data_IF_219309155072
#
_entry.id   IF_219309155072
#
_cell.length_a   1.000
_cell.length_b   1.000
_cell.length_c   1.000
_cell.angle_alpha   90.00
_cell.angle_beta   90.00
_cell.angle_gamma   90.00
#
_symmetry.space_group_name_H-M   'P 1'
#
loop_
_entity.id
_entity.type
_entity.pdbx_description
1 polymer ?
#
# COMPACT_ATOMS: atom_id res chain seq x y z
N UNK A 1 23.20 -26.54 -14.50
CA UNK A 1 22.95 -25.84 -12.92
C UNK A 1 23.39 -24.73 -13.10
N UNK A 2 23.50 -23.80 -13.42
CA UNK A 2 23.87 -22.56 -13.86
C UNK A 2 23.75 -21.57 -12.32
N UNK A 3 24.89 -21.44 -11.36
CA UNK A 3 24.93 -20.58 -9.97
C UNK A 3 24.77 -19.22 -10.08
N UNK A 4 23.90 -18.95 -9.80
CA UNK A 4 23.70 -17.44 -9.91
C UNK A 4 24.17 -16.47 -8.75
N UNK A 5 25.53 -16.23 -8.80
CA UNK A 5 26.26 -15.79 -8.66
C UNK A 5 26.21 -14.09 -7.91
N UNK A 6 25.37 -14.26 -6.55
CA UNK A 6 24.69 -12.91 -5.71
C UNK A 6 25.75 -11.63 -5.73
N UNK A 7 27.08 -12.72 -6.17
CA UNK A 7 27.79 -11.81 -5.23
C UNK A 7 28.97 -10.61 -6.07
N UNK A 8 28.08 -10.46 -7.60
CA UNK A 8 28.15 -9.57 -8.13
C UNK A 8 26.96 -7.87 -8.23
N UNK A 9 26.66 -8.03 -7.15
CA UNK A 9 25.81 -6.92 -6.59
C UNK A 9 26.80 -6.14 -5.93
N UNK A 10 27.35 -5.29 -6.85
CA UNK A 10 28.43 -4.43 -6.89
C UNK A 10 27.69 -2.76 -6.35
N UNK A 11 28.43 -2.65 -4.84
CA UNK A 11 27.60 -1.44 -4.35
C UNK A 11 28.02 -0.48 -5.18
N UNK A 12 27.28 0.69 -5.54
CA UNK A 12 27.44 1.66 -6.44
C UNK A 12 28.70 2.68 -5.55
N UNK A 13 29.99 3.04 -5.72
CA UNK A 13 30.70 3.21 -5.51
C UNK A 13 30.67 4.86 -5.82
N UNK A 14 30.68 5.92 -5.59
CA UNK A 14 31.09 7.21 -5.65
C UNK A 14 29.76 7.90 -6.16
N UNK A 15 28.40 7.71 -5.99
CA UNK A 15 27.62 8.48 -6.96
C UNK A 15 26.87 9.37 -5.93
N UNK A 16 27.00 9.23 -4.68
CA UNK A 16 26.35 10.08 -3.34
C UNK A 16 26.16 10.97 -3.72
N UNK A 17 27.14 12.36 -4.86
CA UNK A 17 26.71 13.57 -4.49
C UNK A 17 25.56 13.74 -5.67
N UNK A 18 25.28 12.93 -6.32
CA UNK A 18 23.70 12.81 -7.53
C UNK A 18 22.51 13.03 -6.99
N UNK A 19 22.61 11.72 -6.09
CA UNK A 19 21.48 11.56 -5.00
C UNK A 19 20.24 12.49 -4.25
N UNK A 20 22.01 13.34 -3.76
CA UNK A 20 21.06 14.54 -2.45
C UNK A 20 20.80 15.50 -2.97
N UNK A 21 20.86 15.67 -4.11
CA UNK A 21 19.82 17.13 -4.82
C UNK A 21 18.31 16.55 -5.38
N UNK A 22 18.81 15.47 -6.19
CA UNK A 22 17.14 14.57 -6.22
C UNK A 22 16.36 14.90 -5.34
N UNK A 23 16.56 13.94 -4.07
CA UNK A 23 16.54 13.84 -2.84
C UNK A 23 15.70 15.54 -2.46
N UNK A 24 16.40 16.47 -2.74
CA UNK A 24 15.90 17.74 -2.19
C UNK A 24 15.23 18.55 -3.37
N UNK A 25 15.34 18.45 -4.21
CA UNK A 25 13.75 18.96 -5.04
C UNK A 25 12.71 17.81 -5.27
N UNK A 26 12.44 16.70 -4.86
CA UNK A 26 11.10 15.87 -3.64
C UNK A 26 10.89 16.54 -2.65
N UNK A 27 11.65 16.52 -1.70
CA UNK A 27 11.47 17.51 -0.76
C UNK A 27 10.57 18.62 -0.69
N UNK A 28 11.44 19.41 -1.85
CA UNK A 28 10.32 21.19 -2.37
C UNK A 28 9.08 20.57 -2.61
N UNK A 29 9.06 20.39 -3.69
CA UNK A 29 7.65 19.67 -4.01
C UNK A 29 6.65 18.81 -3.09
N UNK A 30 7.22 17.60 -2.23
CA UNK A 30 6.27 17.68 -1.20
C UNK A 30 5.73 18.78 -0.20
N UNK A 31 6.87 19.31 0.36
CA UNK A 31 6.72 20.61 1.55
C UNK A 31 5.59 21.44 0.32
N UNK A 32 5.84 21.72 -1.21
CA UNK A 32 4.72 22.63 -1.81
C UNK A 32 3.46 21.86 -1.88
N UNK A 33 2.88 21.06 -1.67
CA UNK A 33 2.00 19.98 -1.80
C UNK A 33 1.42 20.30 -0.38
N UNK A 34 2.34 20.14 0.73
CA UNK A 34 1.29 20.20 2.10
C UNK A 34 1.41 21.21 2.38
N UNK A 35 2.24 22.60 2.06
CA UNK A 35 1.97 24.06 2.21
C UNK A 35 0.59 24.36 1.44
N UNK A 36 0.61 23.78 0.39
CA UNK A 36 -1.02 24.10 -0.37
C UNK A 36 -2.10 24.16 0.41
N UNK A 37 -1.89 22.42 0.64
CA UNK A 37 -2.98 21.96 1.18
C UNK A 37 -3.83 22.89 2.69
N UNK A 38 -2.37 23.00 3.57
CA UNK A 38 -2.55 24.15 4.52
C UNK A 38 -2.89 25.59 3.99
N UNK A 39 -2.72 26.22 2.76
CA UNK A 39 -3.35 27.54 3.01
C UNK A 39 -4.69 27.23 1.88
N UNK A 40 -5.08 26.05 1.70
CA UNK A 40 -6.22 25.78 0.65
C UNK A 40 -7.40 25.87 2.16
N UNK A 41 -7.12 25.32 3.50
CA UNK A 41 -8.07 25.08 4.52
C UNK A 41 -8.67 26.28 4.76
N UNK A 42 -8.57 27.16 4.65
CA UNK A 42 -9.97 28.56 4.49
C UNK A 42 -11.18 28.43 3.61
N UNK A 43 -10.13 28.06 2.43
CA UNK A 43 -11.22 28.27 0.93
C UNK A 43 -12.14 26.86 1.60
N UNK A 44 -11.63 25.94 1.40
CA UNK A 44 -12.38 24.78 1.77
C UNK A 44 -13.39 25.05 2.66
N UNK A 45 -13.21 25.48 3.95
CA UNK A 45 -14.43 26.04 4.95
C UNK A 45 -15.54 26.62 4.60
N UNK A 46 -14.88 27.81 3.70
CA UNK A 46 -15.87 28.54 3.01
C UNK A 46 -16.57 27.86 1.90
N UNK A 47 -16.00 26.52 1.04
CA UNK A 47 -16.57 26.33 -0.39
C UNK A 47 -17.63 25.04 0.31
N UNK A 48 -17.79 24.34 1.60
CA UNK A 48 -18.19 24.03 2.17
C UNK A 48 -19.62 24.73 2.76
N UNK A 49 -19.04 25.91 3.36
CA UNK A 49 -20.71 26.73 4.01
C UNK A 49 -21.16 26.86 2.39
N UNK A 50 -20.50 27.50 1.77
CA UNK A 50 -21.50 27.79 -0.01
C UNK A 50 -22.06 26.52 -0.74
N UNK A 51 -21.43 25.55 -0.46
CA UNK A 51 -22.49 24.26 -0.95
C UNK A 51 -23.34 23.97 0.20
N UNK A 52 -23.44 23.82 1.48
CA UNK A 52 -24.31 23.74 1.78
C UNK A 52 -25.40 24.87 1.85
N UNK A 53 -25.42 26.14 1.57
CA UNK A 53 -26.58 27.02 1.31
C UNK A 53 -27.05 26.77 0.03
N UNK A 54 -25.98 26.59 -0.85
CA UNK A 54 -26.56 26.83 -2.35
C UNK A 54 -27.47 24.95 -2.78
N UNK A 55 -27.16 24.00 -1.85
CA UNK A 55 -27.66 22.64 -1.81
C UNK A 55 -29.00 22.39 -0.76
N UNK A 56 -29.33 23.49 -0.36
CA UNK A 56 -30.41 22.89 0.61
C UNK A 56 -31.65 23.11 0.28
N UNK A 57 -32.53 21.78 0.60
CA UNK A 57 -33.99 22.57 -0.47
C UNK A 57 -34.48 23.21 0.01
N UNK A 58 -34.61 24.05 0.91
CA UNK A 58 -35.59 25.64 1.52
C UNK A 58 -34.73 26.56 1.08
N UNK A 59 -33.34 26.62 0.26
CA UNK A 59 -32.59 28.00 -0.44
C UNK A 59 -33.52 28.14 -1.55
N UNK A 60 -33.78 29.73 -1.14
CA UNK A 60 -34.52 30.32 -2.88
C UNK A 60 -33.56 30.31 -3.67
N UNK A 61 -32.73 29.86 -3.55
CA UNK A 61 -31.54 30.39 -4.34
C UNK A 61 -31.33 28.50 -5.69
N UNK A 62 -31.62 27.65 -4.57
CA UNK A 62 -31.04 26.80 -4.98
C UNK A 62 -31.44 26.06 -6.56
N UNK A 63 -32.83 26.78 -7.26
CA UNK A 63 -33.08 26.42 -8.15
C UNK A 63 -32.67 27.16 -9.49
N UNK A 64 -31.84 28.32 -9.05
CA UNK A 64 -31.31 29.32 -10.15
C UNK A 64 -29.98 28.67 -10.82
N UNK A 65 -29.76 28.59 -12.33
CA UNK A 65 -28.95 28.31 -12.85
C UNK A 65 -27.58 28.18 -12.11
N UNK A 66 -26.84 29.21 -11.52
CA UNK A 66 -25.89 30.23 -11.28
C UNK A 66 -25.42 29.34 -10.06
N UNK A 67 -26.49 29.20 -9.20
CA UNK A 67 -26.48 28.54 -7.85
C UNK A 67 -25.95 27.17 -8.16
N UNK A 68 -26.73 26.32 -8.79
CA UNK A 68 -26.16 25.39 -9.47
C UNK A 68 -24.61 25.12 -9.86
N UNK A 69 -24.24 25.91 -10.76
CA UNK A 69 -22.67 25.71 -11.32
C UNK A 69 -22.09 26.12 -9.99
N UNK A 70 -21.93 27.11 -8.70
CA UNK A 70 -21.30 27.12 -8.12
C UNK A 70 -21.36 25.85 -7.15
N UNK A 71 -22.70 25.69 -6.86
CA UNK A 71 -22.87 24.37 -5.87
C UNK A 71 -21.67 23.19 -6.82
N UNK A 72 -21.96 23.03 -7.63
CA UNK A 72 -21.25 22.12 -8.77
C UNK A 72 -19.21 22.16 -8.47
N UNK A 73 -19.02 23.37 -8.79
CA UNK A 73 -17.66 23.95 -8.74
C UNK A 73 -17.17 23.90 -7.10
N UNK A 74 -17.82 24.38 -6.14
CA UNK A 74 -17.37 23.81 -4.91
C UNK A 74 -17.36 22.20 -4.70
N UNK A 75 -18.51 21.27 -5.10
CA UNK A 75 -17.96 19.92 -4.91
C UNK A 75 -17.39 19.72 -5.17
N UNK A 76 -16.27 19.85 -6.64
CA UNK A 76 -15.33 19.70 -7.53
C UNK A 76 -14.15 19.97 -6.73
N UNK A 77 -13.60 21.06 -6.35
CA UNK A 77 -12.88 21.75 -5.34
C UNK A 77 -12.54 20.95 -4.27
N UNK A 78 -13.75 20.62 -2.91
CA UNK A 78 -13.45 19.79 -2.41
C UNK A 78 -13.04 18.92 -2.38
N UNK A 79 -14.01 18.11 -3.49
CA UNK A 79 -13.01 16.73 -3.94
C UNK A 79 -11.95 16.75 -4.24
N UNK A 80 -11.18 17.68 -5.35
CA UNK A 80 -9.88 17.51 -5.83
C UNK A 80 -8.26 17.97 -4.75
N UNK A 81 -9.43 18.89 -3.52
CA UNK A 81 -8.16 19.38 -2.53
C UNK A 81 -8.51 18.21 -0.95
N UNK A 82 -9.53 17.68 -0.91
CA UNK A 82 -9.49 15.86 0.11
C UNK A 82 -8.17 15.63 0.23
N UNK A 83 -8.29 15.28 1.48
CA UNK A 83 -6.90 14.49 1.70
C UNK A 83 -7.82 13.28 1.98
N UNK A 84 -7.28 12.22 0.94
CA UNK A 84 -7.85 10.64 1.23
C UNK A 84 -7.21 10.25 2.98
N UNK A 85 -7.74 9.97 3.66
CA UNK A 85 -7.91 8.92 4.86
C UNK A 85 -7.84 7.93 4.42
N UNK A 86 -7.33 7.11 5.06
CA UNK A 86 -7.18 5.14 4.91
C UNK A 86 -8.62 5.03 5.08
N UNK A 87 -9.42 4.10 3.96
CA UNK A 87 -10.73 3.92 4.44
C UNK A 87 -10.79 2.61 5.45
N UNK A 88 -11.89 2.44 6.28
CA UNK A 88 -11.91 1.39 7.28
C UNK A 88 -12.12 0.63 6.47
N UNK A 89 -11.55 -0.60 7.40
CA UNK A 89 -11.99 -2.10 6.60
C UNK A 89 -13.33 -2.96 6.67
N UNK A 90 -14.17 -2.36 7.81
CA UNK A 90 -15.80 -2.68 7.91
C UNK A 90 -15.96 -3.73 7.25
N UNK A 91 -16.06 -4.63 7.29
CA UNK A 91 -15.71 -6.21 7.50
C UNK A 91 -16.87 -6.48 8.63
N UNK A 92 -18.00 -6.50 8.76
CA UNK A 92 -18.88 -6.55 9.92
C UNK A 92 -19.18 -7.65 10.34
N UNK A 93 -18.46 -8.35 10.47
CA UNK A 93 -19.21 -10.07 10.79
C UNK A 93 -17.36 -10.55 11.32
N UNK A 94 -16.44 -9.43 11.06
CA UNK A 94 -15.20 -9.38 11.75
C UNK A 94 -14.37 -8.41 12.62
N UNK A 95 -13.81 -8.68 13.86
CA UNK A 95 -12.40 -7.96 13.99
C UNK A 95 -11.74 -7.81 13.45
N UNK A 96 -10.95 -6.30 13.27
CA UNK A 96 -9.32 -6.11 12.95
C UNK A 96 -8.34 -5.89 14.28
N UNK A 97 -7.64 -6.66 14.46
CA UNK A 97 -6.44 -6.26 15.30
C UNK A 97 -5.36 -5.74 14.36
N UNK A 98 -4.18 -5.32 15.37
CA UNK A 98 -3.03 -5.18 14.92
C UNK A 98 -1.83 -6.20 15.55
N UNK A 99 -1.26 -7.17 15.15
CA UNK A 99 -1.14 -8.33 15.68
C UNK A 99 0.55 -7.72 15.71
N UNK A 100 0.97 -7.28 14.56
CA UNK A 100 2.98 -6.79 14.18
C UNK A 100 2.27 -5.28 14.26
N UNK A 101 3.20 -4.06 14.68
CA UNK A 101 2.96 -2.96 14.68
C UNK A 101 4.91 -2.72 13.95
N UNK A 102 5.15 -2.78 13.01
CA UNK A 102 6.43 -2.25 12.55
C UNK A 102 6.34 -0.54 11.71
N UNK A 103 7.34 -0.31 11.84
CA UNK A 103 7.81 1.19 10.59
C UNK A 103 6.63 1.41 10.19
N UNK A 104 6.97 0.39 8.75
CA UNK A 104 6.75 0.61 7.53
C UNK A 104 5.42 -0.23 7.04
N UNK A 105 5.20 -1.36 8.16
CA UNK A 105 4.04 -2.08 7.91
C UNK A 105 3.42 -2.27 9.17
N UNK A 106 2.08 -2.65 9.21
CA UNK A 106 1.51 -3.56 10.11
C UNK A 106 1.08 -5.12 9.49
N UNK A 107 1.13 -6.13 10.44
CA UNK A 107 0.51 -7.30 10.37
C UNK A 107 -1.00 -6.77 11.31
N UNK A 108 -1.99 -6.90 10.27
CA UNK A 108 -3.69 -7.39 10.71
C UNK A 108 -4.23 -8.86 10.69
N UNK A 109 -4.43 -9.08 12.03
CA UNK A 109 -5.49 -10.29 12.32
C UNK A 109 -6.62 -10.17 11.70
N UNK A 110 -7.29 -11.04 11.18
CA UNK A 110 -9.25 -11.05 11.42
C UNK A 110 -9.58 -11.80 11.85
N UNK A 111 -10.61 -11.80 13.17
CA UNK A 111 -10.84 -12.73 13.58
C UNK A 111 -12.53 -12.90 13.81
N UNK A 112 -12.87 -13.73 13.10
CA UNK A 112 -14.33 -13.76 12.62
C UNK A 112 -15.68 -13.71 14.22
N UNK A 113 -16.37 -12.72 14.40
CA UNK A 113 -17.48 -13.10 15.45
C UNK A 113 -17.35 -14.50 15.66
N UNK A 114 -18.10 -14.90 15.07
CA UNK A 114 -18.80 -16.69 14.87
C UNK A 114 -17.65 -17.41 15.33
N UNK A 115 -16.07 -17.14 16.29
CA UNK A 115 -15.05 -17.94 16.25
C UNK A 115 -14.81 -19.46 16.70
N UNK A 116 -16.27 -19.65 17.47
CA UNK A 116 -16.34 -20.91 18.15
C UNK A 116 -16.36 -22.32 17.13
N UNK A 117 -16.41 -21.98 15.77
CA UNK A 117 -16.16 -23.18 14.75
C UNK A 117 -14.85 -23.28 14.42
N UNK A 118 -14.12 -22.38 14.14
CA UNK A 118 -12.73 -22.64 13.48
C UNK A 118 -11.54 -22.73 14.43
N UNK A 119 -11.60 -23.88 14.88
CA UNK A 119 -10.17 -24.28 15.86
C UNK A 119 -9.17 -25.00 15.16
N UNK A 120 -9.27 -25.18 13.29
CA UNK A 120 -8.87 -25.69 13.09
C UNK A 120 -8.06 -24.97 11.82
N UNK A 121 -8.86 -23.97 11.34
CA UNK A 121 -8.42 -23.66 9.87
C UNK A 121 -7.45 -23.66 9.19
N UNK A 122 -6.59 -23.43 7.86
CA UNK A 122 -5.26 -23.08 7.41
C UNK A 122 -5.10 -21.58 7.18
N UNK A 123 -3.67 -20.97 7.87
CA UNK A 123 -3.62 -19.55 7.70
C UNK A 123 -3.21 -19.44 6.33
N UNK A 124 -3.58 -18.04 6.18
CA UNK A 124 -3.02 -16.96 4.98
C UNK A 124 -2.40 -16.40 5.09
N UNK A 125 -1.88 -15.93 4.74
CA UNK A 125 -1.43 -14.34 4.51
C UNK A 125 -0.95 -13.95 3.55
N UNK A 126 -1.94 -12.31 3.07
CA UNK A 126 -2.69 -11.92 2.07
C UNK A 126 -1.19 -10.68 1.80
N UNK A 127 -0.47 -10.73 1.28
CA UNK A 127 0.36 -9.53 1.28
C UNK A 127 0.04 -8.55 0.15
N UNK A 128 -0.36 -7.09 0.64
CA UNK A 128 -1.00 -6.17 -0.23
C UNK A 128 0.13 -5.62 -0.88
N UNK A 129 -0.41 -4.62 -2.29
CA UNK A 129 0.70 -3.64 -2.97
C UNK A 129 1.43 -2.25 -1.83
N UNK A 130 2.26 -2.34 -1.71
CA UNK A 130 3.19 -1.69 -0.87
C UNK A 130 2.31 -0.17 -1.68
N UNK A 131 2.51 0.59 -3.06
CA UNK A 131 2.06 1.50 -3.15
C UNK A 131 0.71 1.63 -3.91
N UNK A 132 0.33 3.31 -3.88
CA UNK A 132 -0.80 3.89 -5.07
C UNK A 132 -2.17 2.84 -4.27
N UNK A 133 -2.28 2.16 -3.13
CA UNK A 133 -3.65 1.74 -2.56
C UNK A 133 -3.26 1.40 -1.04
N UNK A 134 -4.47 1.32 -0.62
CA UNK A 134 -4.68 1.15 0.67
C UNK A 134 -4.90 -0.44 0.81
N UNK A 135 -4.53 -1.22 2.11
CA UNK A 135 -5.17 -2.87 2.20
C UNK A 135 -6.49 -3.16 1.91
N UNK A 136 -7.19 -2.21 2.18
CA UNK A 136 -8.56 -2.41 2.14
C UNK A 136 -9.14 -2.13 0.63
N UNK A 137 -8.73 -2.54 -0.33
CA UNK A 137 -8.68 -2.54 -1.80
C UNK A 137 -8.92 -4.07 -2.14
N UNK A 138 -8.36 -4.70 -0.77
CA UNK A 138 -8.55 -6.51 -1.05
C UNK A 138 -9.29 -6.85 0.18
N UNK A 139 -10.27 -6.13 0.53
CA UNK A 139 -11.44 -6.09 1.29
C UNK A 139 -12.59 -7.33 1.55
N UNK A 140 -13.04 -7.27 0.02
CA UNK A 140 -13.91 -8.51 -0.94
C UNK A 140 -12.70 -9.91 -0.77
N UNK A 141 -11.40 -10.02 -0.93
CA UNK A 141 -10.65 -11.08 -0.87
C UNK A 141 -10.43 -11.76 0.29
N UNK A 142 -10.57 -10.61 1.37
CA UNK A 142 -10.13 -10.91 2.77
C UNK A 142 -11.71 -11.32 3.24
N UNK A 143 -13.02 -10.83 2.89
CA UNK A 143 -14.47 -11.59 3.09
C UNK A 143 -14.77 -13.06 2.63
N UNK A 144 -13.99 -13.06 1.28
CA UNK A 144 -14.46 -14.37 0.51
C UNK A 144 -13.09 -15.73 1.38
N UNK A 145 -11.90 -14.94 1.92
CA UNK A 145 -10.83 -16.23 2.60
C UNK A 145 -11.35 -16.71 4.12
N UNK A 146 -11.86 -14.98 4.85
CA UNK A 146 -12.57 -15.45 6.19
C UNK A 146 -13.96 -16.28 6.21
N UNK A 147 -14.16 -16.36 5.34
CA UNK A 147 -15.32 -18.09 5.43
C UNK A 147 -14.85 -19.47 5.62
N UNK A 148 -13.04 -19.66 5.48
CA UNK A 148 -12.70 -20.93 6.00
C UNK A 148 -11.58 -20.66 6.16
N UNK A 149 -10.78 -19.60 6.11
CA UNK A 149 -9.27 -19.08 6.52
C UNK A 149 -9.02 -18.34 7.57
N UNK A 150 -8.25 -18.74 8.42
CA UNK A 150 -7.44 -17.46 9.31
C UNK A 150 -6.41 -16.66 8.92
N UNK A 151 -7.31 -15.37 8.45
CA UNK A 151 -6.84 -14.06 7.29
C UNK A 151 -5.89 -13.07 8.46
N UNK A 152 -4.88 -13.11 7.62
CA UNK A 152 -3.41 -12.10 8.06
C UNK A 152 -3.02 -11.07 7.17
N UNK A 153 -2.82 -9.72 7.06
CA UNK A 153 -3.01 -8.82 5.84
C UNK A 153 -1.96 -7.89 6.10
N UNK A 154 -0.67 -8.23 5.50
CA UNK A 154 -0.16 -7.24 5.22
C UNK A 154 -1.15 -5.27 5.18
N UNK A 155 -0.23 -4.36 6.25
CA UNK A 155 -0.88 -3.26 6.33
C UNK A 155 -0.01 -1.90 6.05
N UNK A 156 0.47 -1.50 4.90
CA UNK A 156 1.35 -0.91 4.43
C UNK A 156 0.97 0.49 5.35
N UNK A 157 2.04 0.94 5.98
CA UNK A 157 2.01 2.36 6.25
C UNK A 157 2.81 3.77 5.06
N UNK A 158 1.90 4.28 5.50
CA UNK A 158 1.82 5.77 4.64
C UNK A 158 3.86 6.05 4.62
N UNK A 159 5.05 5.77 3.48
CA UNK A 159 6.27 6.17 3.98
C UNK A 159 6.07 7.93 4.52
N UNK A 160 5.39 8.78 3.96
CA UNK A 160 5.44 10.34 4.39
C UNK A 160 4.77 10.45 6.52
N UNK A 161 4.35 9.57 6.56
CA UNK A 161 4.03 9.07 8.09
C UNK A 161 5.10 8.74 8.91
N UNK A 162 6.21 7.91 7.95
CA UNK A 162 6.95 7.10 8.56
C UNK A 162 8.52 8.06 9.12
N UNK A 163 8.58 8.74 10.38
CA UNK A 163 9.69 9.28 10.98
C UNK A 163 11.24 8.73 10.23
N UNK A 164 11.79 10.65 9.68
CA UNK A 164 13.13 10.05 9.15
C UNK A 164 14.27 9.62 10.00
N UNK A 165 14.16 9.16 11.23
CA UNK A 165 14.53 8.62 11.54
C UNK A 165 14.96 7.04 11.76
N UNK A 166 13.83 6.91 11.49
CA UNK A 166 14.11 4.98 11.24
C UNK A 166 14.60 4.51 9.81
N UNK A 167 14.99 5.74 9.29
CA UNK A 167 15.68 4.97 8.35
C UNK A 167 15.21 5.16 6.67
N UNK A 168 15.83 4.46 5.31
CA UNK A 168 15.51 4.14 4.21
C UNK A 168 14.37 2.61 4.38
N UNK A 169 13.87 2.76 3.65
CA UNK A 169 13.18 1.48 3.25
C UNK A 169 12.89 0.96 1.51
N UNK A 170 14.02 -0.32 1.83
CA UNK A 170 13.98 -0.93 0.08
C UNK A 170 13.67 -2.03 -0.28
N UNK A 171 13.73 -2.59 -1.06
CA UNK A 171 12.99 -3.91 -1.76
C UNK A 171 13.83 -5.41 -0.59
N UNK A 172 15.09 -4.68 -0.34
CA UNK A 172 15.63 -5.95 0.98
C UNK A 172 14.77 -5.79 2.63
N UNK A 173 14.64 -4.89 2.70
CA UNK A 173 13.76 -4.38 3.88
C UNK A 173 12.27 -4.91 3.48
N UNK A 174 11.84 -5.30 2.31
CA UNK A 174 10.17 -5.29 2.51
C UNK A 174 10.57 -7.19 2.22
N UNK A 175 11.61 -7.55 1.39
CA UNK A 175 11.53 -8.82 1.71
C UNK A 175 12.15 -9.71 3.29
N UNK A 176 12.45 -8.92 3.77
CA UNK A 176 12.79 -8.91 5.27
C UNK A 176 11.77 -9.01 6.07
N UNK A 177 10.93 -7.88 5.96
CA UNK A 177 9.14 -8.12 6.41
C UNK A 177 8.74 -9.16 5.97
N UNK A 178 8.45 -9.21 4.81
CA UNK A 178 7.67 -10.73 4.26
C UNK A 178 8.14 -11.90 5.14
N UNK A 179 9.57 -12.18 5.02
CA UNK A 179 10.33 -13.05 5.58
C UNK A 179 9.96 -13.32 7.08
N UNK A 180 9.87 -12.27 7.66
CA UNK A 180 9.39 -12.13 9.48
C UNK A 180 8.61 -12.56 9.91
N UNK A 181 7.18 -12.27 9.08
CA UNK A 181 5.97 -12.77 8.77
C UNK A 181 5.67 -13.72 8.82
N UNK A 182 5.93 -14.38 7.56
CA UNK A 182 5.87 -16.08 7.26
C UNK A 182 6.31 -16.99 8.22
N UNK A 183 7.54 -16.54 9.16
CA UNK A 183 8.14 -17.07 10.00
C UNK A 183 7.47 -16.33 11.57
N UNK A 184 6.37 -15.65 11.63
CA UNK A 184 6.16 -15.52 12.87
C UNK A 184 4.42 -16.62 12.70
N UNK A 185 4.22 -16.30 11.48
CA UNK A 185 2.88 -17.17 10.91
C UNK A 185 2.66 -18.57 11.36
N UNK A 186 4.17 -19.34 10.86
CA UNK A 186 4.67 -20.97 10.71
C UNK A 186 4.45 -21.74 12.03
N UNK A 187 3.75 -22.61 11.54
CA UNK A 187 3.81 -23.71 10.43
C UNK A 187 2.46 -23.44 9.69
N UNK A 188 2.44 -23.79 8.67
CA UNK A 188 1.45 -24.70 8.09
C UNK A 188 0.56 -22.92 7.56
N UNK A 189 1.18 -22.03 7.12
CA UNK A 189 1.00 -20.74 6.21
C UNK A 189 1.12 -21.35 4.92
N UNK A 190 -0.22 -20.50 4.43
CA UNK A 190 -0.40 -20.19 3.04
C UNK A 190 -0.01 -18.88 2.61
N UNK A 191 0.48 -18.32 1.52
CA UNK A 191 0.45 -16.71 0.87
C UNK A 191 0.05 -16.58 0.19
N UNK A 192 -0.92 -15.66 -0.26
CA UNK A 192 -1.04 -14.82 -1.38
C UNK A 192 -0.56 -13.51 -1.40
N UNK A 193 -0.26 -13.28 -2.90
CA UNK A 193 0.74 -12.09 -2.90
C UNK A 193 -0.55 -11.64 -4.43
N UNK A 194 -0.22 -10.22 -4.09
CA UNK A 194 -1.06 -9.61 -4.97
C UNK A 194 -1.07 -8.86 -6.15
N UNK A 195 -0.52 -8.43 -7.47
CA UNK A 195 0.25 -7.52 -8.25
C UNK A 195 1.86 -7.25 -7.81
N UNK A 196 2.41 -6.08 -7.53
CA UNK A 196 3.27 -5.55 -7.42
C UNK A 196 4.68 -6.61 -5.91
N UNK A 197 3.56 -6.71 -4.71
CA UNK A 197 4.24 -7.97 -3.89
C UNK A 197 5.22 -9.64 -4.17
N UNK A 198 4.10 -9.89 -5.56
CA UNK A 198 4.56 -11.48 -6.25
C UNK A 198 6.09 -11.12 -6.12
N UNK A 199 6.87 -9.94 -6.51
CA UNK A 199 8.44 -10.05 -6.36
C UNK A 199 9.17 -10.20 -5.09
N UNK A 200 8.94 -9.40 -4.24
CA UNK A 200 9.25 -9.69 -3.28
C UNK A 200 8.74 -10.89 -2.07
N UNK A 201 7.77 -11.49 -2.43
CA UNK A 201 7.24 -12.51 -1.79
C UNK A 201 8.28 -14.20 -2.18
N UNK A 202 8.40 -13.79 -3.85
CA UNK A 202 9.01 -14.84 -4.33
C UNK A 202 10.69 -14.60 -3.77
N UNK A 203 11.14 -14.06 -4.13
CA UNK A 203 12.73 -13.90 -3.24
C UNK A 203 12.36 -14.02 -1.47
N UNK A 204 11.53 -14.23 -0.89
CA UNK A 204 11.39 -13.88 0.43
C UNK A 204 11.05 -15.68 0.37
N UNK A 205 10.64 -16.21 -0.49
CA UNK A 205 10.69 -17.77 -0.43
C UNK A 205 11.70 -18.49 -0.78
N UNK A 206 12.40 -18.00 -1.67
CA UNK A 206 13.57 -18.55 -2.47
C UNK A 206 14.39 -18.76 -1.64
N UNK A 207 14.65 -17.24 -0.90
CA UNK A 207 15.96 -16.96 0.19
C UNK A 207 15.40 -17.69 1.48
N UNK A 208 14.12 -18.28 1.67
CA UNK A 208 14.27 -19.25 2.89
C UNK A 208 14.35 -20.61 2.40
N UNK A 209 13.88 -20.74 1.19
CA UNK A 209 14.50 -22.35 0.28
C UNK A 209 15.67 -22.54 0.62
N UNK A 210 16.58 -21.37 -0.05
CA UNK A 210 17.76 -21.63 0.31
C UNK A 210 18.77 -21.63 1.40
N UNK A 211 18.32 -20.98 2.53
CA UNK A 211 18.51 -21.30 3.86
C UNK A 211 18.40 -22.49 4.32
N UNK A 212 17.20 -23.24 3.77
CA UNK A 212 16.72 -24.41 4.45
C UNK A 212 16.08 -24.49 5.66
N UNK A 213 15.02 -23.01 5.64
CA UNK A 213 14.42 -22.46 6.78
C UNK A 213 12.95 -23.67 7.61
N UNK A 214 12.78 -24.05 8.46
CA UNK A 214 12.69 -25.43 8.95
C UNK A 214 10.89 -25.08 8.34
N UNK A 215 10.04 -23.92 8.22
CA UNK A 215 8.86 -24.24 8.14
C UNK A 215 8.42 -22.55 6.90
N UNK A 216 8.78 -22.88 5.50
CA UNK A 216 8.32 -22.51 4.19
C UNK A 216 6.90 -22.43 4.40
N UNK A 217 6.38 -21.89 3.93
CA UNK A 217 4.69 -21.65 3.64
C UNK A 217 4.24 -22.87 2.81
N UNK A 218 3.13 -23.43 3.24
CA UNK A 218 2.56 -24.40 2.39
C UNK A 218 2.62 -24.59 0.77
N UNK A 219 1.85 -23.09 0.80
CA UNK A 219 1.45 -23.03 -0.54
C UNK A 219 1.49 -21.23 -1.28
N UNK A 220 2.21 -21.07 -2.18
CA UNK A 220 2.37 -19.45 -2.61
C UNK A 220 1.58 -19.28 -3.86
N UNK A 221 0.55 -18.17 -3.63
CA UNK A 221 -0.30 -17.96 -4.66
C UNK A 221 0.44 -16.62 -5.15
N UNK A 222 0.17 -16.07 -6.47
CA UNK A 222 0.80 -15.37 -7.17
C UNK A 222 -0.35 -14.59 -8.37
N UNK A 223 -0.50 -13.69 -8.08
CA UNK A 223 -1.93 -12.95 -8.45
C UNK A 223 -1.19 -11.72 -9.24
N UNK A 224 -1.27 -11.54 -10.93
CA UNK A 224 -1.11 -10.38 -11.95
C UNK A 224 0.45 -10.10 -11.43
N UNK A 225 1.56 -10.42 -11.06
CA UNK A 225 2.65 -9.83 -10.71
C UNK A 225 3.44 -9.82 -11.53
N UNK A 226 4.78 -8.67 -11.83
CA UNK A 226 5.16 -8.71 -12.67
C UNK A 226 6.85 -8.84 -12.40
N UNK A 227 6.59 -10.83 -12.69
CA UNK A 227 8.03 -11.22 -12.26
C UNK A 227 9.02 -11.19 -13.13
N UNK A 228 9.12 -11.41 -14.19
CA UNK A 228 10.05 -10.64 -15.40
C UNK A 228 9.24 -9.38 -16.04
N UNK A 229 9.42 -8.16 -15.91
CA UNK A 229 8.93 -6.99 -16.36
C UNK A 229 9.64 -6.92 -17.83
N UNK A 230 10.84 -7.92 -18.47
CA UNK A 230 11.12 -8.24 -19.62
C UNK A 230 10.15 -8.80 -20.28
N UNK A 231 9.34 -9.68 -19.96
CA UNK A 231 8.50 -9.95 -20.83
C UNK A 231 7.63 -9.56 -20.95
N UNK A 232 6.91 -9.64 -22.11
CA UNK A 232 5.50 -8.81 -22.36
C UNK A 232 5.30 -7.05 -21.84
N UNK A 233 6.69 -6.29 -21.88
CA UNK A 233 6.90 -5.28 -21.20
C UNK A 233 5.83 -4.31 -21.98
N UNK A 234 4.74 -3.36 -20.80
CA UNK A 234 3.89 -2.40 -21.14
C UNK A 234 4.72 -1.25 -20.97
N UNK A 235 3.64 -0.21 -21.56
CA UNK A 235 4.24 0.69 -22.21
C UNK A 235 5.02 1.68 -20.57
N UNK A 236 4.78 1.68 -19.52
CA UNK A 236 5.51 1.95 -18.32
C UNK A 236 6.64 1.16 -18.14
N UNK A 237 6.37 -0.09 -18.43
CA UNK A 237 8.11 -0.35 -18.29
C UNK A 237 9.19 -0.43 -19.47
N UNK A 238 8.55 0.16 -20.47
CA UNK A 238 9.52 0.79 -21.81
C UNK A 238 9.56 2.29 -20.91
N UNK A 239 9.38 3.22 -20.70
CA UNK A 239 9.44 4.25 -20.17
C UNK A 239 10.57 3.74 -19.17
N UNK A 240 10.37 3.64 -18.15
CA UNK A 240 11.25 2.55 -16.87
C UNK A 240 12.68 2.99 -17.56
N UNK A 241 12.50 1.83 -18.70
CA UNK A 241 14.10 1.66 -19.51
C UNK A 241 14.30 2.48 -20.76
N UNK A 242 13.62 3.51 -20.95
CA UNK A 242 13.95 4.64 -21.86
C UNK A 242 14.38 6.12 -21.13
N UNK A 243 13.95 6.41 -20.01
CA UNK A 243 14.74 7.96 -19.07
C UNK A 243 15.40 7.01 -18.08
N UNK A 244 16.55 8.22 -17.71
CA UNK A 244 17.10 7.74 -16.70
C UNK A 244 16.73 8.32 -15.60
N UNK A 245 17.24 7.71 -14.43
CA UNK A 245 16.25 7.50 -12.69
C UNK A 245 16.35 8.77 -12.27
N UNK A 246 16.55 10.27 -12.81
CA UNK A 246 16.75 11.43 -12.41
C UNK A 246 15.36 12.33 -13.00
N UNK A 247 14.97 11.53 -14.10
CA UNK A 247 13.68 11.54 -14.91
C UNK A 247 12.54 11.45 -13.80
N UNK A 248 12.35 10.66 -13.11
CA UNK A 248 11.20 10.40 -12.01
C UNK A 248 11.62 10.88 -10.73
#
# INVERSE_FOLDING_TARGET
MSHCDISAIKEPSSGQLTGAKAGEGLRVLYNLYEAQHTWLTPFRFLAEVQRGWFSHQFSPWAQAPLAKQLAASNDLFLRVTQRYEKPAWRIAEADVEVALDKPFCKLLHFTLHRAAVHRNVPKVLVVEPLSGHHSTLLRDTVRTLLAEHDVWVTDWVDARLVPMSVGPFHLADYVDYVREFIRLLSPDLNVISVCQPTVPVLCAVSLMAEAREAHPPKTMVMMGGPIDARKSPTSVNNLATRKPYSWF
#
